data_IF_091944076488
#
_entry.id   IF_091944076488
#
_cell.length_a   1.000
_cell.length_b   1.000
_cell.length_c   1.000
_cell.angle_alpha   90.00
_cell.angle_beta   90.00
_cell.angle_gamma   90.00
#
_symmetry.space_group_name_H-M   'P 1'
#
loop_
_entity.id
_entity.type
_entity.pdbx_description
1 polymer ?
#
# COMPACT_ATOMS: atom_id res chain seq x y z
N UNK A 1 -17.49 -14.96 -17.86
CA UNK A 1 -16.53 -15.16 -16.61
C UNK A 1 -16.35 -14.01 -15.85
N UNK A 2 -16.47 -14.00 -14.72
CA UNK A 2 -16.59 -12.85 -13.81
C UNK A 2 -15.32 -12.62 -13.25
N UNK A 3 -14.81 -11.12 -13.07
CA UNK A 3 -13.43 -10.79 -12.91
C UNK A 3 -13.36 -11.10 -11.54
N UNK A 4 -12.60 -11.81 -11.55
CA UNK A 4 -11.81 -11.82 -9.71
C UNK A 4 -10.76 -10.91 -9.48
N UNK A 5 -11.43 -10.28 -7.99
CA UNK A 5 -10.48 -9.16 -7.29
C UNK A 5 -8.61 -9.50 -7.35
N UNK A 6 -8.60 -11.49 -7.64
CA UNK A 6 -6.77 -11.53 -7.79
C UNK A 6 -6.47 -10.99 -9.05
N UNK A 7 -7.17 -11.39 -9.88
CA UNK A 7 -6.62 -10.81 -11.01
C UNK A 7 -6.21 -9.57 -11.56
N UNK A 8 -7.10 -8.44 -11.06
CA UNK A 8 -7.39 -6.83 -10.53
C UNK A 8 -5.84 -6.81 -10.16
N UNK A 9 -5.44 -7.59 -8.74
CA UNK A 9 -3.98 -7.20 -7.93
C UNK A 9 -3.11 -7.88 -8.65
N UNK A 10 -3.16 -8.91 -9.43
CA UNK A 10 -2.04 -9.23 -10.26
C UNK A 10 -1.45 -8.09 -10.98
N UNK A 11 -2.76 -7.37 -12.06
CA UNK A 11 -2.48 -6.80 -12.89
C UNK A 11 -2.33 -5.58 -12.82
N UNK A 12 -2.72 -4.95 -11.59
CA UNK A 12 -2.02 -3.47 -11.13
C UNK A 12 -1.06 -3.15 -10.20
N UNK A 13 -0.43 -4.60 -9.74
CA UNK A 13 0.55 -4.99 -8.75
C UNK A 13 0.80 -3.92 -7.23
N UNK A 14 1.67 -3.31 -6.72
CA UNK A 14 1.52 -2.57 -5.52
C UNK A 14 0.27 -1.79 -5.61
N UNK A 15 0.05 -1.01 -6.41
CA UNK A 15 -1.26 -0.27 -6.42
C UNK A 15 -2.53 -0.79 -6.23
N UNK A 16 -2.51 -1.90 -6.80
CA UNK A 16 -3.63 -2.91 -6.58
C UNK A 16 -3.91 -3.05 -5.48
N UNK A 17 -2.55 -3.99 -4.33
CA UNK A 17 -3.02 -3.96 -2.88
C UNK A 17 -3.42 -3.20 -2.13
N UNK A 18 -2.73 -1.81 -2.51
CA UNK A 18 -3.15 -0.14 -1.07
C UNK A 18 -4.55 -0.06 -1.80
N UNK A 19 -4.89 -0.06 -3.52
CA UNK A 19 -6.35 0.30 -3.39
C UNK A 19 -7.45 -1.04 -3.38
N UNK A 20 -7.02 -2.58 -2.53
CA UNK A 20 -8.05 -3.49 -2.63
C UNK A 20 -7.59 -3.17 -1.09
N UNK A 21 -6.91 -3.22 -0.25
CA UNK A 21 -6.79 -3.03 1.18
C UNK A 21 -8.06 -1.81 1.73
N UNK A 22 -7.77 -0.84 0.77
CA UNK A 22 -8.57 0.29 1.31
C UNK A 22 -10.00 0.09 0.81
N UNK A 23 -10.42 -0.75 0.03
CA UNK A 23 -12.01 -0.75 -0.84
C UNK A 23 -12.58 -1.55 0.29
N UNK A 24 -11.39 -2.88 0.82
CA UNK A 24 -12.16 -3.40 1.70
C UNK A 24 -12.48 -2.76 2.94
N UNK A 25 -11.90 -1.58 3.68
CA UNK A 25 -12.28 -1.38 4.70
C UNK A 25 -13.16 -0.34 4.47
N UNK A 26 -13.19 0.39 3.24
CA UNK A 26 -14.28 1.51 3.44
C UNK A 26 -15.88 0.46 2.69
N UNK A 27 -15.43 -0.59 2.41
CA UNK A 27 -16.96 -1.18 2.46
C UNK A 27 -18.10 -1.00 3.08
N UNK A 28 -17.99 -0.82 4.22
CA UNK A 28 -19.00 -1.33 5.29
C UNK A 28 -19.53 0.37 5.18
N UNK A 29 -19.01 1.51 4.84
CA UNK A 29 -19.01 2.92 4.64
C UNK A 29 -20.15 2.97 3.64
N UNK A 30 -19.21 2.35 2.42
CA UNK A 30 -19.53 3.04 1.21
C UNK A 30 -20.80 2.36 1.04
N UNK A 31 -21.26 0.64 0.94
CA UNK A 31 -22.75 0.47 0.62
C UNK A 31 -24.02 1.60 1.24
N UNK A 32 -23.95 1.56 2.79
CA UNK A 32 -24.92 2.47 3.14
C UNK A 32 -25.18 4.12 2.32
N UNK A 33 -23.58 4.35 2.38
CA UNK A 33 -23.77 5.50 1.41
C UNK A 33 -24.55 5.32 -0.13
N UNK A 34 -24.46 4.60 -1.01
CA UNK A 34 -25.01 4.31 -1.83
C UNK A 34 -26.47 3.76 -2.08
N UNK A 35 -27.25 3.54 -1.11
CA UNK A 35 -27.93 2.81 -0.51
C UNK A 35 -29.10 4.14 -0.23
N UNK A 36 -28.51 5.15 -0.04
CA UNK A 36 -29.25 6.83 0.31
C UNK A 36 -29.65 6.69 1.82
N UNK A 37 -29.10 5.60 2.29
CA UNK A 37 -29.51 5.66 3.66
C UNK A 37 -28.45 6.81 4.85
N UNK A 38 -27.19 6.31 4.13
CA UNK A 38 -25.79 7.32 4.68
C UNK A 38 -25.66 8.42 4.83
N UNK A 39 -26.82 9.40 4.35
CA UNK A 39 -26.77 10.68 4.87
C UNK A 39 -26.16 11.05 6.35
N UNK A 40 -26.36 10.71 7.12
CA UNK A 40 -26.08 10.93 8.63
C UNK A 40 -24.45 10.74 8.97
N UNK A 41 -23.73 9.89 8.20
CA UNK A 41 -23.02 9.36 8.20
C UNK A 41 -22.20 10.06 7.12
N UNK A 42 -21.90 10.30 6.02
CA UNK A 42 -21.67 11.24 5.17
C UNK A 42 -21.39 12.66 5.58
N UNK A 43 -22.26 13.31 6.04
CA UNK A 43 -22.04 14.57 7.27
C UNK A 43 -21.51 14.58 8.11
N UNK A 44 -21.24 13.26 9.06
CA UNK A 44 -20.40 13.11 9.89
C UNK A 44 -19.11 13.05 9.65
N UNK A 45 -18.29 12.02 8.53
CA UNK A 45 -17.36 11.85 7.91
C UNK A 45 -17.04 13.07 7.14
N UNK A 46 -17.49 14.28 6.63
CA UNK A 46 -17.27 15.65 5.71
C UNK A 46 -17.06 15.98 6.86
N UNK A 47 -17.59 16.14 8.31
CA UNK A 47 -17.38 17.31 9.24
C UNK A 47 -16.19 17.04 10.34
N UNK A 48 -16.05 15.55 10.23
CA UNK A 48 -14.56 14.67 10.78
C UNK A 48 -13.33 14.96 9.73
N UNK A 49 -13.33 14.66 8.39
CA UNK A 49 -12.38 14.90 7.90
C UNK A 49 -11.85 16.45 7.61
N UNK A 50 -13.10 17.49 8.14
CA UNK A 50 -12.76 18.71 8.23
C UNK A 50 -11.69 19.04 9.30
N UNK A 51 -12.16 18.87 10.40
CA UNK A 51 -11.27 18.91 11.66
C UNK A 51 -10.31 18.10 11.51
N UNK A 52 -9.73 17.06 11.22
CA UNK A 52 -8.65 16.03 11.01
C UNK A 52 -8.08 16.90 10.22
N UNK A 53 -8.31 17.33 9.33
CA UNK A 53 -7.51 18.35 7.73
C UNK A 53 -6.90 19.21 8.51
N UNK A 54 -7.80 20.20 9.28
CA UNK A 54 -7.17 21.49 9.87
C UNK A 54 -5.72 20.95 11.01
N UNK A 55 -6.15 19.86 12.50
CA UNK A 55 -5.57 19.70 12.98
C UNK A 55 -4.25 19.01 12.21
N UNK A 56 -4.75 18.33 10.90
CA UNK A 56 -3.33 17.98 10.65
C UNK A 56 -2.54 18.81 10.01
N UNK A 57 -2.79 19.92 9.11
CA UNK A 57 -1.44 20.73 8.77
C UNK A 57 -0.68 21.11 9.62
N UNK A 58 -1.38 21.23 11.36
CA UNK A 58 -0.61 21.89 12.33
C UNK A 58 0.75 20.65 12.02
N UNK A 59 -0.11 19.61 12.55
CA UNK A 59 0.81 18.14 13.04
C UNK A 59 2.46 17.89 11.86
N UNK A 60 1.57 17.98 10.65
CA UNK A 60 2.74 18.41 9.15
C UNK A 60 4.03 19.50 9.76
N UNK A 61 3.17 20.75 10.07
CA UNK A 61 4.66 21.50 10.26
C UNK A 61 5.75 21.18 10.97
N UNK A 62 5.32 20.25 12.47
CA UNK A 62 6.45 19.81 13.93
C UNK A 62 6.97 18.57 12.63
N UNK A 63 6.71 17.71 12.20
CA UNK A 63 7.14 16.21 12.08
C UNK A 63 7.51 16.11 10.78
N UNK A 64 7.81 17.17 9.92
CA UNK A 64 8.02 17.07 8.32
C UNK A 64 9.63 16.35 8.57
N UNK A 65 10.87 16.78 9.60
CA UNK A 65 12.08 16.70 9.57
C UNK A 65 12.17 14.82 10.03
N UNK A 66 11.23 14.92 10.96
CA UNK A 66 11.28 13.36 11.45
C UNK A 66 10.91 12.36 10.65
N UNK A 67 9.94 12.65 9.30
CA UNK A 67 9.26 11.93 8.52
C UNK A 67 9.90 11.51 7.23
N UNK A 68 10.61 12.65 7.40
CA UNK A 68 11.39 12.89 5.49
C UNK A 68 13.06 11.66 6.13
N UNK A 69 13.32 11.85 7.36
CA UNK A 69 14.64 11.02 8.08
C UNK A 69 13.83 9.54 7.78
N UNK A 70 12.39 9.26 7.99
CA UNK A 70 12.38 7.83 7.77
C UNK A 70 11.52 7.96 6.71
N UNK A 71 11.65 8.74 5.93
CA UNK A 71 11.60 7.91 4.47
C UNK A 71 12.41 7.90 3.48
N UNK A 72 13.94 9.00 3.74
CA UNK A 72 15.12 8.44 3.35
C UNK A 72 15.92 7.28 3.92
N UNK A 73 15.71 6.34 5.17
CA UNK A 73 16.36 5.53 5.89
C UNK A 73 15.34 4.09 4.81
N UNK A 74 13.94 4.63 4.71
CA UNK A 74 13.45 3.45 4.29
C UNK A 74 13.68 3.50 2.31
N UNK A 75 14.19 4.44 1.63
CA UNK A 75 14.33 4.56 0.68
C UNK A 75 16.16 4.07 0.42
N UNK A 76 16.67 4.06 1.17
CA UNK A 76 18.16 3.27 1.23
C UNK A 76 18.08 1.94 1.61
N UNK A 77 17.07 1.57 2.77
CA UNK A 77 17.17 0.18 2.75
C UNK A 77 16.45 -0.76 1.61
N UNK A 78 15.45 -0.34 0.73
CA UNK A 78 15.07 -0.31 -0.69
C UNK A 78 15.97 -0.52 -1.71
N UNK A 79 17.28 0.60 -1.51
CA UNK A 79 17.77 0.37 -3.02
C UNK A 79 19.05 -0.80 -2.28
N UNK A 80 19.28 -0.79 -0.98
CA UNK A 80 20.13 -1.73 -0.81
C UNK A 80 19.73 -3.23 -1.26
N UNK A 81 18.59 -3.74 -0.33
CA UNK A 81 17.94 -4.62 -1.00
C UNK A 81 18.34 -5.01 -2.92
N UNK A 82 18.20 -3.64 -3.53
CA UNK A 82 17.77 -4.04 -4.92
C UNK A 82 19.71 -4.08 -5.38
N UNK A 83 20.39 -3.67 -4.34
CA UNK A 83 21.94 -3.34 -4.48
C UNK A 83 22.97 -4.58 -4.37
N UNK A 84 22.36 -5.25 -3.67
CA UNK A 84 23.05 -6.82 -2.81
C UNK A 84 22.70 -8.34 -4.35
N UNK A 85 23.46 -7.67 -4.85
CA UNK A 85 24.02 -9.08 -6.21
C UNK A 85 23.98 -10.68 -5.83
N UNK A 86 22.91 -10.76 -5.60
CA UNK A 86 22.96 -12.36 -5.18
C UNK A 86 23.93 -13.22 -5.80
N UNK A 87 25.02 -13.57 -5.34
CA UNK A 87 26.79 -14.07 -5.35
C UNK A 87 26.75 -15.12 -4.34
N UNK A 88 26.71 -16.32 -5.83
CA UNK A 88 27.59 -17.41 -5.07
C UNK A 88 26.18 -18.22 -4.48
N UNK A 89 25.60 -19.50 -5.14
CA UNK A 89 25.43 -20.67 -4.94
C UNK A 89 26.33 -21.10 -6.14
N UNK A 90 27.75 -21.68 -5.51
CA UNK A 90 28.29 -22.31 -6.32
C UNK A 90 28.04 -23.67 -5.63
N UNK A 91 27.59 -24.64 -6.02
CA UNK A 91 27.71 -26.75 -5.97
C UNK A 91 26.68 -26.92 -7.02
N UNK A 92 27.90 -27.30 -7.69
CA UNK A 92 28.08 -29.17 -8.49
C UNK A 92 26.74 -29.33 -8.94
N UNK A 93 26.74 -30.09 -10.11
CA UNK A 93 26.46 -31.37 -10.99
C UNK A 93 27.30 -31.85 -12.22
N UNK A 94 28.12 -32.26 -11.97
CA UNK A 94 28.89 -33.27 -12.99
C UNK A 94 28.27 -33.35 -14.27
N UNK A 95 29.54 -32.49 -15.22
CA UNK A 95 29.67 -33.46 -16.33
C UNK A 95 29.83 -34.63 -15.93
N UNK A 96 29.48 -36.10 -16.61
CA UNK A 96 30.22 -37.24 -16.97
C UNK A 96 28.86 -38.24 -17.05
N UNK A 97 28.29 -38.23 -17.81
CA UNK A 97 27.75 -40.04 -18.51
C UNK A 97 28.35 -39.98 -20.51
N UNK A 98 29.14 -40.08 -20.89
CA UNK A 98 29.18 -41.10 -21.61
C UNK A 98 28.93 -42.20 -21.23
N UNK A 99 28.45 -43.08 -22.52
CA UNK A 99 28.02 -44.43 -22.69
C UNK A 99 27.29 -44.50 -23.89
#
# INVERSE_FOLDING_TARGET
MAPKITDFVEDAGAPGIIAGIGAVLLAPVLIPVVAGIGKPIAKSLVKGGMVAYEKSKGVFAEMGETWEDIIAEAKAEIAEERETPTFEVSADNTAEHGG
#
